data_IF_698015626694
#
_entry.id   IF_698015626694
#
_cell.length_a   1.000
_cell.length_b   1.000
_cell.length_c   1.000
_cell.angle_alpha   90.00
_cell.angle_beta   90.00
_cell.angle_gamma   90.00
#
_symmetry.space_group_name_H-M   'P 1'
#
loop_
_entity.id
_entity.type
_entity.pdbx_description
1 polymer ?
#
# COMPACT_ATOMS: atom_id res chain seq x y z
N UNK A 1 12.14 26.13 -26.77
CA UNK A 1 11.76 25.14 -27.15
C UNK A 1 11.05 24.46 -25.61
N UNK A 2 9.77 24.55 -26.02
CA UNK A 2 9.23 23.55 -23.95
C UNK A 2 9.28 22.57 -24.33
N UNK A 3 9.63 21.57 -23.67
CA UNK A 3 10.14 20.49 -23.04
C UNK A 3 8.49 19.78 -22.96
N UNK A 4 8.02 19.27 -23.33
CA UNK A 4 6.64 18.68 -22.84
C UNK A 4 6.55 17.92 -21.34
N UNK A 5 5.97 17.99 -20.75
CA UNK A 5 5.39 17.78 -19.47
C UNK A 5 6.20 16.57 -19.77
N UNK A 6 6.96 15.74 -19.08
CA UNK A 6 6.82 14.51 -18.47
C UNK A 6 5.30 13.71 -18.37
N UNK A 7 5.33 13.15 -19.33
CA UNK A 7 3.57 12.60 -18.98
C UNK A 7 3.54 11.44 -17.90
N UNK A 8 3.01 10.73 -16.76
CA UNK A 8 3.12 9.84 -15.98
C UNK A 8 3.19 9.22 -16.89
N UNK A 9 5.06 8.80 -16.77
CA UNK A 9 4.80 6.97 -17.23
C UNK A 9 3.97 5.74 -16.57
N UNK A 10 3.60 5.37 -17.15
CA UNK A 10 3.22 4.06 -15.90
C UNK A 10 4.10 3.26 -16.21
N UNK A 11 4.20 2.31 -14.73
CA UNK A 11 5.09 1.59 -14.88
C UNK A 11 5.03 0.48 -15.42
N UNK A 12 6.19 0.04 -16.08
CA UNK A 12 6.33 -0.62 -16.67
C UNK A 12 5.84 -1.96 -15.93
N UNK A 13 5.32 -2.99 -16.61
CA UNK A 13 4.85 -3.98 -16.11
C UNK A 13 6.00 -5.48 -15.49
N UNK A 14 7.60 -5.41 -16.02
CA UNK A 14 8.69 -5.60 -15.22
C UNK A 14 8.69 -5.47 -14.31
N UNK A 15 8.62 -3.61 -13.66
CA UNK A 15 8.91 -3.14 -12.97
C UNK A 15 7.60 -3.40 -11.64
N UNK A 16 6.48 -3.26 -12.21
CA UNK A 16 5.67 -4.30 -10.93
C UNK A 16 5.31 -5.62 -10.77
N UNK A 17 6.32 -6.43 -11.56
CA UNK A 17 6.59 -7.53 -10.88
C UNK A 17 7.06 -8.07 -10.33
N UNK A 18 8.73 -7.16 -10.47
CA UNK A 18 9.77 -7.13 -9.42
C UNK A 18 9.68 -6.77 -8.14
N UNK A 19 8.43 -5.61 -8.50
CA UNK A 19 8.06 -4.79 -7.00
C UNK A 19 7.24 -5.88 -6.64
N UNK A 20 6.62 -6.50 -6.78
CA UNK A 20 5.58 -7.61 -6.24
C UNK A 20 6.48 -8.30 -5.53
N UNK A 21 7.28 -9.49 -6.01
CA UNK A 21 8.59 -10.26 -5.79
C UNK A 21 9.30 -9.74 -4.70
N UNK A 22 10.00 -8.34 -4.30
CA UNK A 22 10.31 -7.85 -3.66
C UNK A 22 10.76 -8.76 -1.93
N UNK A 23 11.52 -8.96 -1.43
CA UNK A 23 11.44 -9.29 -0.14
C UNK A 23 11.17 -8.49 1.13
N UNK A 24 11.45 -7.37 0.83
CA UNK A 24 11.68 -6.24 1.17
C UNK A 24 10.91 -4.95 1.10
N UNK A 25 9.94 -4.31 1.90
CA UNK A 25 10.00 -3.08 1.39
C UNK A 25 10.92 -1.92 1.06
N UNK A 26 11.81 -2.12 1.87
CA UNK A 26 13.27 -1.16 0.92
C UNK A 26 13.30 -1.91 -0.46
N UNK A 27 13.78 -2.86 -0.72
CA UNK A 27 13.91 -3.44 -1.74
C UNK A 27 12.79 -2.62 -2.77
N UNK A 28 11.33 -3.37 -2.62
CA UNK A 28 10.16 -2.37 -3.42
C UNK A 28 9.88 -1.36 -3.40
N UNK A 29 10.35 -0.74 -2.83
CA UNK A 29 10.55 0.91 -2.39
C UNK A 29 11.55 1.06 -3.95
N UNK A 30 12.26 0.72 -3.69
CA UNK A 30 14.10 1.18 -4.83
C UNK A 30 13.41 0.82 -5.98
N UNK A 31 13.09 -0.52 -6.38
CA UNK A 31 12.44 -1.18 -7.43
C UNK A 31 11.12 0.06 -8.10
N UNK A 32 10.53 0.64 -7.38
CA UNK A 32 9.31 1.14 -7.54
C UNK A 32 9.87 3.01 -8.08
N UNK A 33 11.08 2.97 -7.61
CA UNK A 33 11.70 3.88 -8.00
C UNK A 33 12.11 5.02 -7.43
N UNK A 34 11.66 5.12 -5.43
CA UNK A 34 11.91 5.85 -4.62
C UNK A 34 13.30 5.83 -3.89
N UNK A 35 13.67 7.30 -4.17
CA UNK A 35 15.51 7.60 -4.03
C UNK A 35 15.63 8.21 -2.48
N UNK A 36 14.56 8.94 -2.25
CA UNK A 36 14.24 9.46 -1.22
C UNK A 36 13.10 9.04 0.28
N UNK A 37 13.22 9.30 1.13
CA UNK A 37 12.39 10.22 1.91
C UNK A 37 10.82 9.86 1.54
N UNK A 38 9.79 9.41 1.64
CA UNK A 38 8.48 9.63 1.55
C UNK A 38 7.95 11.29 2.49
N UNK A 39 7.73 12.33 1.78
CA UNK A 39 6.61 13.17 2.66
C UNK A 39 5.34 12.63 3.43
N UNK A 40 4.70 13.36 4.26
CA UNK A 40 3.85 12.53 5.21
C UNK A 40 2.49 12.79 4.18
N UNK A 41 2.16 11.69 4.00
CA UNK A 41 0.20 11.64 3.28
C UNK A 41 -0.35 12.12 4.03
N UNK A 42 -0.66 13.59 3.75
CA UNK A 42 -1.58 14.74 4.37
C UNK A 42 -3.21 14.24 3.87
N UNK A 43 -2.89 14.13 2.62
CA UNK A 43 -3.93 13.82 1.74
C UNK A 43 -3.98 13.12 0.92
N UNK A 44 -3.42 11.95 1.87
CA UNK A 44 -3.60 10.19 1.63
C UNK A 44 -4.97 9.66 2.83
N UNK A 45 -5.48 8.86 2.68
CA UNK A 45 -6.78 8.38 3.24
C UNK A 45 -6.17 7.02 3.44
N UNK A 46 -5.79 6.61 4.38
CA UNK A 46 -5.40 5.43 4.64
C UNK A 46 -6.92 4.67 5.12
N UNK A 47 -7.39 3.52 5.03
CA UNK A 47 -8.62 3.31 6.03
C UNK A 47 -8.44 2.10 6.12
N UNK A 48 -8.47 1.49 6.85
CA UNK A 48 -7.84 0.12 7.95
C UNK A 48 -8.69 -0.44 9.20
N UNK A 49 -9.22 -0.99 9.32
CA UNK A 49 -9.88 -2.04 10.86
C UNK A 49 -8.64 -1.66 12.11
N UNK A 50 -9.33 -0.78 13.06
CA UNK A 50 -7.55 -0.91 14.31
C UNK A 50 -7.56 -2.41 14.58
N UNK A 51 -8.60 -2.96 15.15
CA UNK A 51 -8.12 -4.22 15.13
C UNK A 51 -8.96 -5.45 14.37
N UNK A 52 -8.22 -6.50 14.47
CA UNK A 52 -9.07 -7.38 13.69
C UNK A 52 -9.14 -8.87 14.12
N UNK A 53 -10.56 -9.27 14.34
CA UNK A 53 -10.72 -10.29 15.50
C UNK A 53 -10.15 -11.57 14.88
N UNK A 54 -9.51 -12.69 15.51
CA UNK A 54 -8.80 -13.56 14.45
C UNK A 54 -9.81 -15.28 15.13
N UNK A 55 -10.05 -16.02 14.40
CA UNK A 55 -10.02 -17.44 14.85
C UNK A 55 -8.79 -18.09 15.74
N UNK A 56 -9.12 -18.80 16.47
CA UNK A 56 -8.18 -19.39 17.49
C UNK A 56 -7.06 -20.05 15.97
N UNK A 57 -5.97 -19.61 16.52
CA UNK A 57 -5.01 -20.58 14.93
C UNK A 57 -5.04 -20.32 13.67
N UNK A 58 -5.58 -19.08 13.71
CA UNK A 58 -6.45 -19.12 13.02
C UNK A 58 -5.65 -17.24 12.03
N UNK A 59 -6.41 -16.90 10.24
CA UNK A 59 -6.11 -15.95 9.90
C UNK A 59 -7.37 -15.36 9.99
N UNK A 60 -7.52 -14.11 9.50
CA UNK A 60 -8.64 -13.25 8.99
C UNK A 60 -8.22 -12.04 7.97
N UNK A 61 -9.70 -12.13 7.21
CA UNK A 61 -9.55 -10.78 6.05
C UNK A 61 -9.50 -9.45 6.83
N UNK A 62 -8.47 -8.78 6.46
CA UNK A 62 -9.66 -7.46 6.05
C UNK A 62 -9.38 -6.28 5.03
N UNK A 63 -10.08 -5.59 4.58
CA UNK A 63 -10.20 -4.43 3.83
C UNK A 63 -9.34 -3.60 4.22
N UNK A 64 -8.38 -3.63 3.16
CA UNK A 64 -7.65 -1.94 3.30
C UNK A 64 -8.03 -1.04 1.94
N UNK A 65 -8.43 0.57 2.04
CA UNK A 65 -8.82 1.06 1.40
C UNK A 65 -7.87 2.45 1.60
N UNK A 66 -7.25 3.09 0.21
CA UNK A 66 -6.64 3.90 0.11
C UNK A 66 -7.41 4.89 -0.88
N UNK A 67 -7.27 6.30 -0.39
CA UNK A 67 -7.63 7.16 -1.44
C UNK A 67 -6.62 8.63 -2.00
N UNK A 68 -6.05 8.82 -2.30
CA UNK A 68 -5.44 10.07 -2.96
C UNK A 68 -6.06 11.26 -3.11
N UNK A 69 -6.17 12.46 -2.38
CA UNK A 69 -6.86 13.71 -2.58
C UNK A 69 -5.47 14.50 -3.17
N UNK A 70 -4.38 14.31 -3.53
CA UNK A 70 -3.10 14.61 -3.92
C UNK A 70 -3.71 15.00 -5.69
N UNK A 71 -3.52 15.71 -6.37
CA UNK A 71 -3.14 16.15 -7.65
C UNK A 71 -2.10 15.91 -8.28
N UNK A 72 -2.31 14.60 -9.61
CA UNK A 72 -1.43 14.18 -10.30
C UNK A 72 -0.92 12.57 -9.73
N UNK A 73 -1.79 12.09 -9.21
CA UNK A 73 -1.48 10.88 -8.80
C UNK A 73 -1.06 9.87 -9.94
N UNK A 74 0.06 9.17 -10.02
CA UNK A 74 0.42 8.22 -10.53
C UNK A 74 0.33 6.76 -10.54
N UNK A 75 0.39 6.17 -9.16
CA UNK A 75 -0.29 4.74 -8.54
C UNK A 75 0.24 4.81 -7.15
N UNK A 76 -0.50 4.14 -6.61
CA UNK A 76 -0.82 3.70 -5.01
C UNK A 76 -0.45 2.09 -4.89
N UNK A 77 0.30 2.55 -3.77
CA UNK A 77 1.08 0.92 -3.24
C UNK A 77 1.19 0.60 -2.12
N UNK A 78 0.62 -0.46 -1.86
CA UNK A 78 -0.24 -1.17 -0.44
C UNK A 78 0.86 -2.09 0.26
N UNK A 79 1.84 -1.82 1.31
CA UNK A 79 2.90 -2.64 1.79
C UNK A 79 2.11 -3.10 3.17
N UNK A 80 2.13 -4.31 3.45
CA UNK A 80 2.10 -5.19 4.31
C UNK A 80 3.20 -5.93 5.24
N UNK A 81 3.45 -5.28 6.61
CA UNK A 81 4.50 -6.16 7.18
C UNK A 81 3.79 -6.45 8.76
N UNK A 82 4.38 -7.41 9.19
CA UNK A 82 4.88 -9.00 8.51
C UNK A 82 4.10 -9.55 7.45
N UNK A 83 4.63 -10.25 6.56
CA UNK A 83 4.26 -10.98 5.61
C UNK A 83 4.53 -12.14 4.87
N UNK A 84 4.13 -13.36 4.31
CA UNK A 84 4.38 -14.30 4.29
C UNK A 84 5.31 -14.58 3.24
N UNK A 85 4.96 -13.85 2.09
CA UNK A 85 5.51 -14.09 1.08
C UNK A 85 6.04 -12.92 0.41
N UNK A 86 5.66 -11.55 0.10
CA UNK A 86 6.02 -9.98 -0.54
C UNK A 86 5.20 -9.28 0.31
N UNK A 87 6.15 -7.81 0.65
CA UNK A 87 5.73 -6.84 1.65
C UNK A 87 4.31 -5.98 0.65
N UNK A 88 4.86 -5.99 -0.67
CA UNK A 88 3.53 -5.39 -1.55
C UNK A 88 2.67 -5.87 -2.03
N UNK A 89 1.37 -6.23 -1.27
CA UNK A 89 -0.04 -6.81 -1.79
C UNK A 89 -1.02 -6.01 -2.70
N UNK A 90 -0.51 -4.75 -2.85
CA UNK A 90 -1.56 -4.62 -3.45
C UNK A 90 -0.89 -3.08 -4.62
N UNK A 91 -1.23 -2.84 -5.64
CA UNK A 91 -0.47 -2.07 -6.42
C UNK A 91 -1.39 -1.54 -7.66
N UNK A 92 -2.01 -0.01 -8.03
CA UNK A 92 -2.97 0.71 -8.38
C UNK A 92 -2.09 1.60 -9.15
N UNK A 93 -2.20 1.59 -10.50
CA UNK A 93 -2.37 2.24 -11.68
C UNK A 93 -3.50 3.06 -11.69
N UNK A 94 -3.18 4.86 -11.99
CA UNK A 94 -3.73 5.36 -11.54
C UNK A 94 -4.20 6.13 -13.32
N UNK A 95 -5.01 5.97 -13.71
CA UNK A 95 -5.28 6.80 -15.35
C UNK A 95 -5.88 8.05 -15.14
N UNK A 96 -6.16 8.63 -16.37
CA UNK A 96 -6.00 10.33 -16.40
C UNK A 96 -7.47 10.04 -15.81
N UNK A 97 -7.75 11.17 -15.40
CA UNK A 97 -9.29 11.48 -14.82
C UNK A 97 -9.80 10.15 -14.35
N UNK A 98 -9.03 9.15 -13.90
CA UNK A 98 -9.83 8.36 -12.95
C UNK A 98 -9.67 9.09 -11.45
N UNK A 99 -10.36 8.15 -10.51
CA UNK A 99 -10.65 8.28 -8.75
C UNK A 99 -9.55 7.34 -8.24
N UNK A 100 -8.14 7.83 -7.63
CA UNK A 100 -6.79 7.45 -7.02
C UNK A 100 -7.71 6.92 -6.01
N UNK A 101 -8.32 5.87 -6.58
CA UNK A 101 -8.65 4.77 -4.86
C UNK A 101 -8.00 3.50 -5.63
N UNK A 102 -7.66 3.01 -3.88
CA UNK A 102 -7.47 1.11 -4.12
C UNK A 102 -7.64 0.31 -2.96
N UNK A 103 -8.60 -0.72 -3.40
CA UNK A 103 -9.18 -1.47 -2.22
C UNK A 103 -8.29 -2.91 -2.50
N UNK A 104 -7.70 -3.13 -1.53
CA UNK A 104 -7.19 -4.95 -1.39
C UNK A 104 -7.76 -5.52 -0.21
N UNK A 105 -7.82 -7.04 -0.08
CA UNK A 105 -8.47 -7.87 1.02
C UNK A 105 -6.92 -8.36 1.21
N UNK A 106 -6.55 -8.32 2.11
CA UNK A 106 -5.17 -8.86 2.94
C UNK A 106 -5.52 -9.74 4.12
N UNK A 107 -5.26 -10.59 4.03
CA UNK A 107 -5.35 -11.96 4.99
C UNK A 107 -3.97 -11.62 6.30
N UNK A 108 -4.72 -11.56 7.64
CA UNK A 108 -3.85 -11.18 8.70
C UNK A 108 -3.92 -12.01 9.83
N UNK A 109 -2.77 -12.21 10.04
CA UNK A 109 -2.77 -13.68 11.29
C UNK A 109 -2.26 -12.95 12.61
N UNK A 110 -2.11 -11.61 12.49
CA UNK A 110 -1.02 -10.91 13.76
C UNK A 110 -0.87 -9.93 13.22
N UNK A 111 -0.84 -8.80 14.35
CA UNK A 111 -0.45 -8.00 14.33
C UNK A 111 0.75 -6.94 13.26
N UNK A 112 0.12 -5.89 12.41
CA UNK A 112 0.52 -5.79 10.89
C UNK A 112 0.55 -4.34 10.80
N UNK A 113 1.62 -4.06 10.41
CA UNK A 113 1.79 -2.58 10.00
C UNK A 113 1.81 -2.35 8.35
N UNK A 114 0.35 -1.52 7.83
CA UNK A 114 0.11 -1.19 6.60
C UNK A 114 0.35 0.26 6.10
N UNK A 115 0.97 0.25 5.20
CA UNK A 115 1.48 1.29 4.46
C UNK A 115 1.35 1.48 2.88
N UNK A 116 0.68 2.68 2.98
CA UNK A 116 0.28 3.50 1.82
C UNK A 116 1.09 4.29 1.60
N UNK A 117 1.72 4.14 0.26
CA UNK A 117 2.91 4.92 -0.64
C UNK A 117 2.22 5.38 -1.81
N UNK A 118 2.27 6.52 -1.95
CA UNK A 118 1.44 6.87 -3.68
C UNK A 118 2.72 7.77 -3.56
N UNK A 119 2.72 7.86 -5.39
CA UNK A 119 3.79 8.81 -6.51
C UNK A 119 2.59 10.03 -6.63
N UNK A 120 2.82 11.34 -6.92
CA UNK A 120 2.24 11.96 -7.57
C UNK A 120 2.63 13.25 -7.30
N UNK A 121 2.68 13.57 -8.86
CA UNK A 121 3.77 14.31 -9.26
C UNK A 121 4.96 14.59 -9.22
N UNK A 122 5.23 13.24 -9.20
CA UNK A 122 6.91 12.83 -8.72
C UNK A 122 6.89 12.98 -7.64
N UNK A 123 6.36 12.61 -6.63
CA UNK A 123 6.88 13.02 -5.53
C UNK A 123 6.08 11.29 -4.86
N UNK A 124 7.19 11.44 -3.62
CA UNK A 124 6.32 10.26 -2.75
C UNK A 124 6.03 10.64 -1.87
N UNK A 125 4.78 9.78 -1.27
CA UNK A 125 4.01 10.27 0.04
C UNK A 125 3.47 8.57 0.73
N UNK A 126 3.52 9.34 1.94
CA UNK A 126 3.64 7.75 2.67
C UNK A 126 2.57 7.92 3.88
N UNK A 127 1.51 6.97 3.80
CA UNK A 127 0.81 7.37 5.38
C UNK A 127 1.13 5.37 6.09
N UNK A 128 1.25 5.48 7.43
CA UNK A 128 1.36 3.97 8.21
C UNK A 128 0.19 3.86 9.00
N UNK A 129 -0.28 2.48 9.18
CA UNK A 129 -1.02 2.31 10.40
C UNK A 129 -1.18 1.51 10.74
N UNK A 130 -0.90 0.83 11.92
CA UNK A 130 -1.00 -0.04 12.45
C UNK A 130 -2.03 -1.20 12.69
N UNK A 131 -2.07 -2.14 12.37
CA UNK A 131 -3.91 -2.89 12.53
C UNK A 131 -3.46 -3.84 13.50
N UNK A 132 -3.85 -3.81 14.87
CA UNK A 132 -3.71 -5.20 15.93
C UNK A 132 -4.54 -6.09 15.51
N UNK A 133 -3.96 -7.37 15.94
CA UNK A 133 -5.37 -8.45 16.35
C UNK A 133 -5.44 -8.96 17.80
N UNK A 134 -6.70 -9.48 17.79
CA UNK A 134 -7.29 -10.07 18.84
C UNK A 134 -7.56 -11.70 18.51
N UNK A 135 -7.03 -12.36 19.64
CA UNK A 135 -7.86 -14.05 19.03
C UNK A 135 -9.21 -13.96 19.54
N UNK A 136 -10.02 -14.36 18.87
CA UNK A 136 -12.13 -14.04 19.34
C UNK A 136 -12.04 -15.27 19.32
N UNK A 137 -11.56 -16.22 20.67
CA UNK A 137 -11.92 -17.23 20.59
C UNK A 137 -13.10 -17.92 21.45
N UNK A 138 -13.44 -18.90 21.66
CA UNK A 138 -14.20 -19.60 22.61
C UNK A 138 -13.69 -19.20 23.72
N UNK A 139 -14.60 -17.73 24.36
CA UNK A 139 -14.24 -18.21 25.56
C UNK A 139 -15.15 -18.93 26.23
N UNK A 140 -14.51 -19.92 26.87
CA UNK A 140 -14.80 -20.22 27.65
C UNK A 140 -15.13 -19.34 29.18
N UNK A 141 -16.02 -19.08 29.14
CA UNK A 141 -16.55 -18.99 30.35
C UNK A 141 -17.19 -18.82 30.89
#
# INVERSE_FOLDING_TARGET
MLAAPALAQPLPADVQDRARAAATVAEARTILGQSAAPEPGRRVRLEVPDIVGLPPKGSAAMTVRVTSELPATEWIAVFVEPHTRAPLVALSLVASGAKPVLRADVTVSRTTTVRALVRAGGRFYEVTRQVKTATVGCRNE
#
